data_IF_306285178586
#
_entry.id   IF_306285178586
#
_cell.length_a   1.000
_cell.length_b   1.000
_cell.length_c   1.000
_cell.angle_alpha   90.00
_cell.angle_beta   90.00
_cell.angle_gamma   90.00
#
_symmetry.space_group_name_H-M   'P 1'
#
loop_
_entity.id
_entity.type
_entity.pdbx_description
1 polymer ?
#
# COMPACT_ATOMS: atom_id res chain seq x y z
N UNK A 1 -0.62 14.02 49.41
CA UNK A 1 -1.46 14.37 48.23
C UNK A 1 -1.46 13.13 47.31
N UNK A 2 -2.41 12.62 47.90
CA UNK A 2 -2.52 10.87 46.81
C UNK A 2 -2.48 11.44 45.03
N UNK A 3 -1.42 11.14 44.52
CA UNK A 3 -1.91 10.93 42.58
C UNK A 3 -2.63 9.71 42.63
N UNK A 4 -4.00 10.15 41.94
CA UNK A 4 -4.95 9.40 41.69
C UNK A 4 -4.43 8.48 40.13
N UNK A 5 -4.11 7.61 39.87
CA UNK A 5 -3.80 6.72 39.02
C UNK A 5 -5.03 6.67 37.98
N UNK A 6 -5.46 7.34 37.62
CA UNK A 6 -6.58 6.36 36.53
C UNK A 6 -5.91 6.17 35.83
N UNK A 7 -6.32 4.58 36.06
CA UNK A 7 -6.46 3.35 34.76
C UNK A 7 -7.79 3.56 33.77
N UNK A 8 -7.69 3.95 32.90
CA UNK A 8 -8.12 3.96 31.52
C UNK A 8 -8.62 2.16 31.72
N UNK A 9 -9.13 1.63 32.09
CA UNK A 9 -9.59 0.03 31.42
C UNK A 9 -10.64 -0.05 29.94
N UNK A 10 -9.80 0.31 28.99
CA UNK A 10 -10.10 -0.10 27.45
C UNK A 10 -11.11 -1.46 28.01
N UNK A 11 -12.24 -1.43 27.66
CA UNK A 11 -12.85 -2.12 27.56
C UNK A 11 -13.36 -2.77 26.23
N UNK A 12 -12.63 -3.61 26.33
CA UNK A 12 -12.69 -4.79 24.46
C UNK A 12 -14.25 -4.90 24.60
N UNK A 13 -15.37 -4.48 23.96
CA UNK A 13 -16.54 -5.39 23.93
C UNK A 13 -16.23 -6.28 23.07
N UNK A 14 -15.89 -7.36 23.31
CA UNK A 14 -16.56 -8.47 21.85
C UNK A 14 -17.53 -7.97 21.77
N UNK A 15 -18.12 -7.54 20.55
CA UNK A 15 -19.30 -7.92 19.76
C UNK A 15 -18.89 -9.09 18.87
N UNK A 16 -19.37 -10.01 19.41
CA UNK A 16 -19.82 -11.51 18.24
C UNK A 16 -20.50 -11.17 17.15
N UNK A 17 -19.67 -9.94 16.02
CA UNK A 17 -20.26 -10.11 15.25
C UNK A 17 -19.07 -11.13 14.21
N UNK A 18 -20.34 -11.76 13.52
CA UNK A 18 -19.33 -13.18 12.47
C UNK A 18 -19.05 -12.18 11.42
N UNK A 19 -17.88 -11.45 11.68
CA UNK A 19 -16.79 -10.81 10.66
C UNK A 19 -15.77 -12.05 10.33
N UNK A 20 -16.31 -12.07 8.83
CA UNK A 20 -15.00 -12.81 8.37
C UNK A 20 -13.81 -12.08 7.62
N UNK A 21 -12.94 -12.70 8.88
CA UNK A 21 -11.02 -12.54 8.67
C UNK A 21 -10.73 -13.39 7.27
N UNK A 22 -10.96 -12.32 6.18
CA UNK A 22 -10.23 -12.59 4.92
C UNK A 22 -8.77 -12.16 4.60
N UNK A 23 -8.36 -13.99 3.99
CA UNK A 23 -6.80 -13.81 3.68
C UNK A 23 -6.76 -12.61 2.74
N UNK A 24 -6.10 -11.70 2.68
CA UNK A 24 -5.85 -10.82 1.74
C UNK A 24 -6.69 -9.68 1.66
N UNK A 25 -7.27 -9.26 2.37
CA UNK A 25 -8.12 -8.05 2.45
C UNK A 25 -7.17 -6.89 1.81
N UNK A 26 -8.23 -5.77 1.02
CA UNK A 26 -7.65 -4.81 1.01
C UNK A 26 -6.42 -4.54 0.30
N UNK A 27 -5.98 -5.83 -0.54
CA UNK A 27 -4.54 -5.64 -1.00
C UNK A 27 -3.90 -4.88 -2.21
N UNK A 28 -4.92 -3.76 -2.84
CA UNK A 28 -4.98 -2.72 -3.23
C UNK A 28 -4.19 -1.65 -2.47
N UNK A 29 -4.71 -1.74 -1.01
CA UNK A 29 -3.20 -1.34 -0.09
C UNK A 29 -1.86 -1.66 0.37
N UNK A 30 -2.04 -2.53 -0.27
CA UNK A 30 -0.48 -3.46 -0.39
C UNK A 30 0.77 -2.97 -1.60
N UNK A 31 -0.19 -2.22 -2.90
CA UNK A 31 0.24 -2.46 -4.03
C UNK A 31 1.96 -1.77 -3.34
N UNK A 32 1.81 -0.25 -3.38
CA UNK A 32 2.31 0.38 -2.70
C UNK A 32 2.36 1.51 -3.29
N UNK A 33 3.25 3.13 -3.06
CA UNK A 33 3.09 4.20 -4.07
C UNK A 33 4.49 5.01 -4.05
N UNK A 34 4.47 5.66 -5.32
CA UNK A 34 5.64 5.95 -5.55
C UNK A 34 6.47 5.37 -6.44
N UNK A 35 7.03 6.19 -7.23
CA UNK A 35 8.41 5.18 -8.53
C UNK A 35 9.49 5.44 -7.65
N UNK A 36 9.53 6.08 -6.54
CA UNK A 36 11.22 5.90 -6.11
C UNK A 36 10.89 5.02 -5.36
N UNK A 37 9.86 3.98 -4.24
CA UNK A 37 9.67 3.44 -3.39
C UNK A 37 9.84 2.43 -3.64
N UNK A 38 9.16 1.93 -4.95
CA UNK A 38 8.58 0.80 -6.27
C UNK A 38 9.68 0.36 -6.72
N UNK A 39 10.45 1.13 -6.73
CA UNK A 39 11.69 1.12 -7.40
C UNK A 39 12.80 0.39 -6.33
N UNK A 40 12.96 0.96 -4.97
CA UNK A 40 13.45 0.21 -4.14
C UNK A 40 12.87 -1.23 -3.63
N UNK A 41 11.81 -2.08 -4.17
CA UNK A 41 11.69 -3.30 -3.71
C UNK A 41 10.34 -2.80 -2.93
N UNK A 42 10.24 -1.83 -2.65
CA UNK A 42 9.08 -1.47 -1.39
C UNK A 42 9.60 -1.31 0.09
N UNK A 43 10.86 -1.18 0.11
CA UNK A 43 11.81 -1.14 1.45
C UNK A 43 11.62 0.50 1.31
N UNK A 44 11.06 1.41 2.26
CA UNK A 44 10.37 2.36 2.14
C UNK A 44 10.28 3.29 3.65
N UNK A 45 9.88 2.31 4.81
CA UNK A 45 9.37 2.81 6.24
C UNK A 45 10.40 3.79 7.06
N UNK A 46 11.64 3.71 6.64
CA UNK A 46 12.37 4.09 7.65
C UNK A 46 13.12 5.56 6.48
N UNK A 47 13.31 5.23 5.01
CA UNK A 47 13.88 6.32 4.60
C UNK A 47 13.02 7.24 3.31
N UNK A 48 11.63 6.89 3.73
CA UNK A 48 11.01 8.15 3.07
C UNK A 48 10.93 9.38 4.17
N UNK A 49 11.01 10.48 2.71
CA UNK A 49 10.69 11.87 3.60
C UNK A 49 10.41 12.52 2.10
N UNK A 50 9.40 12.03 1.77
CA UNK A 50 8.44 13.26 0.96
C UNK A 50 6.58 13.00 0.90
N UNK A 51 6.24 13.21 0.07
CA UNK A 51 4.50 13.12 0.44
C UNK A 51 3.65 11.65 0.63
N UNK A 52 4.71 11.06 -0.25
CA UNK A 52 4.54 9.36 -0.49
C UNK A 52 4.83 8.90 1.05
N UNK A 53 5.31 9.36 2.30
CA UNK A 53 5.35 9.01 3.47
C UNK A 53 3.75 8.92 4.42
N UNK A 54 2.96 9.83 3.92
CA UNK A 54 1.47 9.54 4.14
C UNK A 54 1.16 8.13 4.14
N UNK A 55 1.89 7.70 2.71
CA UNK A 55 1.14 6.19 2.73
C UNK A 55 2.02 5.05 3.41
N UNK A 56 3.84 5.33 3.79
CA UNK A 56 4.47 4.09 3.69
C UNK A 56 4.52 4.15 5.27
N UNK A 57 4.50 5.57 6.23
CA UNK A 57 5.07 5.56 7.26
C UNK A 57 4.88 6.92 7.79
N UNK A 58 2.98 7.17 8.14
CA UNK A 58 3.22 8.82 8.35
C UNK A 58 3.94 9.54 9.34
N UNK A 59 5.02 8.85 10.26
CA UNK A 59 5.93 9.72 11.12
C UNK A 59 7.15 9.90 10.08
N UNK A 60 7.21 9.62 9.13
CA UNK A 60 8.27 10.20 7.71
C UNK A 60 7.64 11.74 7.49
N UNK A 61 6.69 11.89 7.46
CA UNK A 61 5.95 13.16 7.00
C UNK A 61 6.76 14.55 7.71
N UNK A 62 7.28 14.41 8.80
CA UNK A 62 7.89 15.17 8.89
C UNK A 62 9.11 15.65 9.18
N UNK A 63 10.21 14.64 7.87
CA UNK A 63 11.20 14.94 7.47
C UNK A 63 10.89 15.89 6.18
N UNK A 64 9.53 16.08 5.65
CA UNK A 64 9.50 16.82 4.35
C UNK A 64 10.05 18.14 4.57
N UNK A 65 10.63 18.33 3.24
CA UNK A 65 11.70 19.83 3.25
C UNK A 65 11.05 20.96 2.69
N UNK A 66 10.35 21.15 1.92
CA UNK A 66 9.19 21.90 1.24
C UNK A 66 8.38 22.20 2.27
N UNK A 67 7.69 23.57 2.34
CA UNK A 67 6.46 23.92 2.91
C UNK A 67 5.57 23.12 2.24
N UNK A 68 5.05 23.33 0.96
CA UNK A 68 3.85 22.17 0.56
C UNK A 68 4.36 20.99 -0.21
N UNK A 69 4.21 19.79 -0.43
CA UNK A 69 4.15 19.47 -1.36
C UNK A 69 3.07 18.11 -2.00
N UNK A 70 3.33 18.35 -3.30
CA UNK A 70 1.90 17.79 -4.28
C UNK A 70 2.95 16.57 -4.74
N UNK A 71 2.18 15.36 -4.86
CA UNK A 71 3.09 14.47 -5.67
C UNK A 71 1.36 13.62 -6.17
N UNK A 72 2.07 13.11 -7.35
CA UNK A 72 0.93 12.08 -8.33
C UNK A 72 1.85 10.97 -8.57
N UNK A 73 1.11 9.94 -9.04
CA UNK A 73 1.65 8.56 -9.26
C UNK A 73 0.76 7.73 -10.26
N UNK A 74 0.73 7.09 -11.62
CA UNK A 74 0.44 6.59 -12.24
C UNK A 74 1.00 5.26 -12.51
N UNK A 75 0.33 4.37 -12.45
CA UNK A 75 0.68 2.66 -13.22
C UNK A 75 -0.27 2.25 -14.05
N UNK A 76 0.38 1.41 -14.83
CA UNK A 76 -0.52 0.21 -15.31
C UNK A 76 0.08 -1.22 -15.28
N UNK A 77 -1.00 -2.09 -14.67
CA UNK A 77 -0.08 -3.45 -14.15
C UNK A 77 -1.06 -4.56 -14.90
N UNK A 78 -0.55 -5.69 -14.90
CA UNK A 78 -1.01 -6.73 -15.54
C UNK A 78 -0.74 -6.27 -17.00
N UNK A 79 0.09 -5.73 -17.42
CA UNK A 79 -0.22 -5.11 -19.09
C UNK A 79 -1.36 -4.29 -19.69
N UNK A 80 -1.84 -3.43 -18.32
CA UNK A 80 -2.72 -2.38 -18.68
C UNK A 80 -4.22 -2.58 -18.45
N UNK A 81 -4.23 -3.91 -17.77
CA UNK A 81 -5.46 -4.33 -17.30
C UNK A 81 -6.45 -3.35 -16.04
N UNK A 82 -5.42 -3.25 -15.03
CA UNK A 82 -5.69 -2.63 -14.27
C UNK A 82 -5.00 -1.22 -13.98
N UNK A 83 -5.47 -0.49 -13.63
CA UNK A 83 -4.67 0.88 -13.62
C UNK A 83 -4.62 1.20 -11.89
N UNK A 84 -3.31 2.01 -11.49
CA UNK A 84 -3.15 2.12 -10.40
C UNK A 84 -3.03 3.47 -10.14
N UNK A 85 -3.32 4.59 -9.58
CA UNK A 85 -3.38 6.20 -9.19
C UNK A 85 -3.43 6.80 -8.18
N UNK A 86 -2.14 7.31 -8.10
CA UNK A 86 -2.14 8.35 -6.70
C UNK A 86 -2.10 9.43 -6.55
N UNK A 87 -2.33 10.42 -5.73
CA UNK A 87 -2.21 11.65 -5.94
C UNK A 87 -2.28 12.51 -4.40
N UNK A 88 -1.38 12.85 -3.90
CA UNK A 88 -1.36 13.16 -2.42
C UNK A 88 -0.43 15.27 -2.35
N UNK A 89 -1.51 15.33 -1.41
CA UNK A 89 -0.72 17.23 -0.98
C UNK A 89 -0.24 16.67 0.48
N UNK A 90 0.89 17.13 0.54
CA UNK A 90 1.03 17.04 2.18
C UNK A 90 1.80 18.75 2.26
N UNK A 91 1.01 19.55 3.53
CA UNK A 91 1.49 21.05 4.25
C UNK A 91 2.39 20.69 5.64
N UNK A 92 3.49 21.77 5.66
CA UNK A 92 3.85 21.75 6.81
C UNK A 92 3.11 22.96 7.81
N UNK A 93 2.47 22.29 8.86
CA UNK A 93 1.72 22.93 9.39
C UNK A 93 2.57 24.02 10.45
N UNK A 94 3.45 23.75 10.94
CA UNK A 94 4.45 24.22 12.11
C UNK A 94 5.74 23.73 11.51
N UNK A 95 6.88 23.94 12.59
CA UNK A 95 8.04 23.37 13.01
C UNK A 95 7.81 22.13 13.05
N UNK A 96 7.27 21.51 14.07
CA UNK A 96 7.40 20.16 14.59
C UNK A 96 6.00 19.10 14.33
N UNK A 97 5.38 19.79 13.33
CA UNK A 97 4.05 18.93 12.73
C UNK A 97 3.82 19.30 10.92
N UNK A 98 3.19 18.18 10.63
CA UNK A 98 3.03 18.10 9.12
C UNK A 98 1.58 17.43 8.63
N UNK A 99 0.29 18.02 8.28
CA UNK A 99 -0.50 17.29 7.75
C UNK A 99 -0.47 16.61 6.55
N UNK A 100 -1.13 15.99 5.65
CA UNK A 100 -1.32 15.37 4.26
C UNK A 100 -2.64 14.44 4.10
N UNK A 101 -3.14 14.99 2.91
CA UNK A 101 -4.43 14.42 2.00
C UNK A 101 -3.64 13.33 1.38
N UNK A 102 -4.17 11.70 0.90
CA UNK A 102 -3.84 11.43 -0.18
C UNK A 102 -4.96 10.64 -0.68
N UNK A 103 -4.83 10.76 -1.87
CA UNK A 103 -6.11 9.43 -2.73
C UNK A 103 -5.68 8.17 -3.29
N UNK A 104 -6.22 7.45 -3.35
CA UNK A 104 -5.38 5.88 -3.99
C UNK A 104 -6.98 5.62 -4.87
N UNK A 105 -6.63 5.27 -6.41
CA UNK A 105 -7.40 4.84 -7.20
C UNK A 105 -6.86 3.32 -7.32
N UNK A 106 -7.72 2.28 -7.38
CA UNK A 106 -7.62 0.62 -8.15
C UNK A 106 -8.70 0.53 -8.99
N UNK A 107 -8.34 0.27 -10.48
CA UNK A 107 -9.62 0.02 -11.22
C UNK A 107 -9.13 -0.64 -12.21
N UNK A 108 -10.02 -1.56 -12.75
CA UNK A 108 -10.35 -2.78 -13.74
C UNK A 108 -11.34 -2.16 -14.24
N UNK A 109 -10.77 -1.82 -15.90
CA UNK A 109 -12.07 -1.32 -16.64
C UNK A 109 -12.66 -2.22 -17.44
N UNK A 110 -13.76 -2.24 -18.17
CA UNK A 110 -14.19 -3.19 -19.27
C UNK A 110 -14.36 -4.63 -19.21
N UNK A 111 -14.80 -5.15 -17.77
CA UNK A 111 -13.99 -6.42 -17.41
C UNK A 111 -16.46 -7.08 -17.95
N UNK A 112 -16.12 -8.23 -18.67
CA UNK A 112 -16.95 -9.07 -19.57
C UNK A 112 -17.99 -9.75 -18.42
N UNK A 113 -19.31 -9.15 -18.17
CA UNK A 113 -20.50 -9.60 -17.70
C UNK A 113 -20.83 -10.92 -18.45
N UNK A 114 -21.34 -12.24 -18.08
CA UNK A 114 -21.71 -13.43 -19.00
C UNK A 114 -22.94 -13.79 -17.97
N UNK A 115 -23.14 -13.29 -17.06
CA UNK A 115 -24.33 -13.47 -16.18
C UNK A 115 -25.77 -13.79 -16.60
N UNK A 116 -25.53 -13.58 -18.03
CA UNK A 116 -26.91 -13.47 -18.69
C UNK A 116 -26.48 -14.44 -20.20
N UNK A 117 -24.98 -14.81 -20.28
CA UNK A 117 -25.04 -15.69 -21.30
C UNK A 117 -25.74 -16.33 -21.99
N UNK A 118 -26.32 -17.69 -21.09
CA UNK A 118 -27.18 -18.74 -21.23
C UNK A 118 -28.36 -18.67 -20.93
N UNK A 119 -29.49 -18.83 -21.40
CA UNK A 119 -30.76 -18.39 -21.50
C UNK A 119 -30.98 -19.71 -20.66
N UNK A 120 -32.76 -19.43 -20.10
CA UNK A 120 -33.35 -21.01 -19.14
C UNK A 120 -33.43 -22.20 -20.37
N UNK A 121 -33.11 -21.97 -21.41
CA UNK A 121 -33.12 -23.49 -22.11
C UNK A 121 -31.70 -24.11 -22.61
N UNK A 122 -30.60 -23.15 -22.14
CA UNK A 122 -29.41 -23.59 -22.34
C UNK A 122 -28.61 -22.81 -23.44
N UNK A 123 -29.82 -21.85 -24.43
CA UNK A 123 -28.93 -21.84 -25.58
C UNK A 123 -27.64 -20.80 -24.80
N UNK A 124 -27.12 -20.11 -25.84
CA UNK A 124 -25.64 -19.13 -25.72
C UNK A 124 -25.98 -18.18 -26.56
N UNK A 125 -25.67 -16.89 -25.91
CA UNK A 125 -26.31 -15.71 -26.86
C UNK A 125 -25.31 -14.68 -26.59
N UNK A 126 -23.81 -14.51 -27.00
CA UNK A 126 -23.11 -13.79 -27.00
C UNK A 126 -23.53 -12.31 -26.91
N UNK A 127 -24.86 -11.69 -27.81
CA UNK A 127 -25.11 -10.22 -27.30
C UNK A 127 -25.63 -9.88 -26.39
N UNK A 128 -25.49 -10.76 -25.33
CA UNK A 128 -26.02 -10.72 -24.18
C UNK A 128 -24.61 -10.34 -23.42
N UNK A 129 -23.28 -10.14 -23.92
CA UNK A 129 -22.32 -10.21 -23.29
C UNK A 129 -22.43 -8.53 -23.07
N UNK A 130 -22.78 -7.71 -21.42
CA UNK A 130 -22.44 -6.37 -21.12
C UNK A 130 -20.92 -6.08 -20.37
N UNK A 131 -21.09 -5.05 -19.81
CA UNK A 131 -19.51 -4.74 -19.24
C UNK A 131 -19.69 -4.43 -17.97
N UNK A 132 -19.06 -4.16 -17.32
CA UNK A 132 -18.76 -3.31 -16.04
C UNK A 132 -17.39 -3.17 -15.60
N UNK A 133 -17.05 -1.93 -14.51
CA UNK A 133 -15.88 -1.80 -14.19
C UNK A 133 -15.77 -1.94 -12.68
N UNK A 134 -14.50 -2.48 -11.90
CA UNK A 134 -14.41 -2.78 -10.40
C UNK A 134 -13.28 -1.60 -10.07
N UNK A 135 -13.68 -1.12 -9.17
CA UNK A 135 -13.04 -0.09 -8.61
C UNK A 135 -12.96 0.11 -7.09
N UNK A 136 -11.48 0.55 -6.34
CA UNK A 136 -11.20 0.69 -5.27
C UNK A 136 -10.91 2.03 -4.96
N UNK A 137 -11.43 2.81 -4.47
CA UNK A 137 -11.14 4.04 -3.78
C UNK A 137 -10.15 4.00 -2.26
N UNK A 138 -9.60 4.89 -1.81
CA UNK A 138 -8.87 5.02 -0.26
C UNK A 138 -8.36 6.14 -0.68
N UNK A 139 -9.10 7.32 0.73
CA UNK A 139 -9.08 8.40 1.09
C UNK A 139 -8.10 8.05 2.29
N UNK A 140 -7.15 8.72 2.72
CA UNK A 140 -6.00 8.97 3.60
C UNK A 140 -5.48 10.41 4.44
N UNK A 141 -6.14 10.62 5.24
CA UNK A 141 -5.86 12.19 6.19
C UNK A 141 -4.66 11.47 7.34
N UNK A 142 -3.37 11.95 7.23
CA UNK A 142 -2.05 11.72 7.97
C UNK A 142 -2.15 13.10 8.89
N UNK A 143 -1.57 12.73 9.79
CA UNK A 143 -0.87 13.75 10.56
C UNK A 143 0.52 12.97 11.11
N UNK A 144 1.56 14.04 11.45
CA UNK A 144 3.05 13.64 11.78
C UNK A 144 3.53 14.95 12.71
N UNK A 145 4.26 14.55 13.67
CA UNK A 145 4.42 15.57 14.79
C UNK A 145 6.41 14.68 15.38
N UNK A 146 6.63 15.79 15.48
CA UNK A 146 8.58 15.62 16.24
C UNK A 146 7.58 15.75 17.93
N UNK A 147 8.35 14.75 18.73
CA UNK A 147 8.21 14.64 19.72
C UNK A 147 9.16 15.33 20.84
N UNK A 148 9.70 16.77 21.13
CA UNK A 148 11.00 17.12 21.64
C UNK A 148 10.74 16.64 22.72
N UNK A 149 10.50 16.10 24.00
CA UNK A 149 10.99 15.56 24.77
C UNK A 149 11.67 14.14 24.99
N UNK A 150 11.57 13.60 23.35
CA UNK A 150 12.10 12.47 22.88
C UNK A 150 13.02 12.84 21.95
N UNK A 151 14.41 12.74 22.30
CA UNK A 151 15.43 13.34 21.07
C UNK A 151 15.24 12.28 20.22
N UNK A 152 14.93 12.66 18.58
CA UNK A 152 14.98 11.98 17.18
C UNK A 152 13.90 10.61 17.12
N UNK A 153 13.07 11.20 17.73
CA UNK A 153 11.74 10.21 17.99
C UNK A 153 10.41 11.50 17.17
N UNK A 154 9.94 10.78 16.11
CA UNK A 154 9.16 11.52 15.35
C UNK A 154 7.65 10.26 15.48
N UNK A 155 6.27 10.88 15.49
CA UNK A 155 5.11 9.96 15.46
C UNK A 155 4.23 10.33 14.23
N UNK A 156 3.79 9.39 13.63
CA UNK A 156 2.29 9.62 12.86
C UNK A 156 1.34 8.67 13.07
N UNK A 157 -0.04 9.23 12.32
CA UNK A 157 -1.06 8.11 11.98
C UNK A 157 -1.79 8.90 10.85
N UNK A 158 -2.69 7.74 10.26
CA UNK A 158 -3.30 7.84 9.03
C UNK A 158 -4.83 7.29 9.63
N UNK A 159 -5.71 8.05 9.01
CA UNK A 159 -7.29 7.99 9.22
C UNK A 159 -7.53 7.42 7.45
N UNK A 160 -8.04 6.21 7.55
CA UNK A 160 -8.52 5.53 5.91
C UNK A 160 -9.66 5.78 6.26
N UNK A 161 -10.21 6.25 4.59
CA UNK A 161 -11.76 5.96 4.58
C UNK A 161 -11.39 5.18 3.38
N UNK A 162 -12.26 4.06 2.75
CA UNK A 162 -12.18 2.59 1.70
C UNK A 162 -13.51 3.47 1.03
N UNK A 163 -13.35 2.84 -0.42
CA UNK A 163 -14.75 3.10 -1.31
C UNK A 163 -14.44 2.11 -2.22
N UNK A 164 -15.14 1.02 -2.00
CA UNK A 164 -14.97 -0.35 -3.51
C UNK A 164 -16.50 -0.40 -3.96
N UNK A 165 -16.48 -0.52 -5.32
CA UNK A 165 -17.84 -0.82 -6.24
C UNK A 165 -17.25 -1.78 -7.24
N UNK A 166 -18.03 -2.55 -7.52
CA UNK A 166 -17.89 -3.97 -8.62
C UNK A 166 -19.37 -3.82 -9.46
N UNK A 167 -19.20 -2.99 -10.25
CA UNK A 167 -19.91 -2.57 -11.05
C UNK A 167 -21.49 -2.15 -10.57
N UNK A 168 -22.73 -2.74 -10.60
CA UNK A 168 -23.73 -2.56 -9.98
C UNK A 168 -23.93 -3.45 -9.04
N UNK A 169 -22.89 -4.28 -8.83
CA UNK A 169 -23.16 -5.65 -8.16
C UNK A 169 -23.16 -5.57 -6.59
N UNK A 170 -22.40 -4.81 -6.35
CA UNK A 170 -21.86 -4.74 -4.54
C UNK A 170 -21.12 -3.55 -4.39
N UNK A 171 -21.02 -3.00 -3.60
CA UNK A 171 -20.30 -1.83 -3.22
C UNK A 171 -19.91 -2.28 -1.67
N UNK A 172 -18.84 -0.98 -1.30
CA UNK A 172 -18.60 -1.42 0.08
C UNK A 172 -17.69 -0.66 0.66
N UNK A 173 -18.60 0.12 2.21
CA UNK A 173 -17.54 1.39 2.76
C UNK A 173 -16.40 0.56 4.10
N UNK A 174 -15.08 1.66 3.78
CA UNK A 174 -14.68 0.58 4.81
C UNK A 174 -13.71 2.07 5.53
N UNK A 175 -13.21 1.53 6.93
CA UNK A 175 -12.43 2.87 8.01
C UNK A 175 -11.37 1.89 8.45
N UNK A 176 -10.26 2.47 8.41
CA UNK A 176 -8.82 2.18 9.10
C UNK A 176 -8.04 3.18 9.76
N UNK A 177 -7.72 2.50 10.47
CA UNK A 177 -5.95 3.45 11.16
C UNK A 177 -4.94 2.59 11.15
N UNK A 178 -3.43 3.44 10.56
CA UNK A 178 -2.75 3.21 10.69
C UNK A 178 -1.76 4.01 11.95
N UNK A 179 -0.31 3.47 12.37
CA UNK A 179 0.00 4.63 13.41
C UNK A 179 1.81 4.09 12.83
N UNK A 180 2.56 5.09 12.76
CA UNK A 180 3.98 5.01 12.25
C UNK A 180 4.92 5.55 13.65
N UNK A 181 6.14 4.85 13.90
CA UNK A 181 7.01 5.93 14.44
C UNK A 181 8.27 5.83 13.37
N UNK A 182 8.98 6.82 13.92
CA UNK A 182 10.49 7.25 12.97
C UNK A 182 11.39 7.78 14.28
N UNK A 183 12.89 6.75 14.13
CA UNK A 183 13.72 7.09 15.54
C UNK A 183 14.89 7.30 14.62
N UNK A 184 15.46 8.61 14.69
CA UNK A 184 17.23 8.87 14.26
C UNK A 184 17.53 8.62 15.11
N UNK A 185 18.81 6.94 15.43
CA UNK A 185 19.61 6.54 15.62
C UNK A 185 20.92 6.72 16.08
N UNK A 186 21.30 7.61 14.60
CA UNK A 186 22.70 8.23 14.64
C UNK A 186 22.15 9.52 13.29
N UNK A 187 23.41 10.05 12.90
CA UNK A 187 23.35 10.87 11.71
C UNK A 187 23.32 9.91 10.33
N UNK A 188 23.02 9.01 10.49
CA UNK A 188 23.67 7.77 9.20
C UNK A 188 22.39 6.78 9.28
N UNK A 189 21.77 6.33 10.55
CA UNK A 189 20.82 5.56 10.89
C UNK A 189 19.43 5.68 11.39
N UNK A 190 18.23 5.32 10.48
CA UNK A 190 17.33 5.44 10.72
C UNK A 190 16.75 3.99 11.32
N UNK A 191 15.77 4.13 12.36
CA UNK A 191 14.88 2.99 12.41
C UNK A 191 13.23 3.65 12.57
N UNK A 192 12.82 2.58 11.99
CA UNK A 192 11.25 2.93 11.61
C UNK A 192 10.35 1.46 11.97
N UNK A 193 9.13 1.88 12.54
CA UNK A 193 7.97 0.64 12.85
C UNK A 193 6.55 1.72 13.05
N UNK A 194 6.11 0.95 11.53
CA UNK A 194 4.65 0.96 11.04
C UNK A 194 3.56 0.08 11.47
N UNK A 195 2.74 0.05 12.62
CA UNK A 195 1.22 -0.52 12.29
C UNK A 195 0.72 -0.12 11.20
N UNK A 196 -0.15 -0.87 10.26
CA UNK A 196 -0.95 -0.52 9.53
C UNK A 196 -2.47 -1.34 9.35
N UNK A 197 -3.18 -0.68 9.84
CA UNK A 197 -4.55 -1.80 10.08
C UNK A 197 -4.55 -1.89 10.79
N UNK A 198 -3.95 -0.82 12.44
CA UNK A 198 -4.30 -1.28 13.95
C UNK A 198 -5.46 -1.48 14.42
N UNK A 199 -6.63 -1.14 14.13
CA UNK A 199 -7.94 -1.25 14.65
C UNK A 199 -8.81 -2.64 13.45
N UNK A 200 -7.87 -3.19 12.66
CA UNK A 200 -8.36 -4.27 11.93
C UNK A 200 -9.61 -3.44 11.00
N UNK A 201 -8.63 -2.95 9.97
CA UNK A 201 -9.82 -2.28 8.55
C UNK A 201 -10.94 -3.23 8.14
N UNK A 202 -11.92 -2.67 8.52
CA UNK A 202 -13.27 -2.94 8.14
C UNK A 202 -13.56 -2.74 6.68
N UNK A 203 -14.24 -3.44 5.93
CA UNK A 203 -15.22 -3.08 5.04
C UNK A 203 -16.49 -3.79 5.37
N UNK A 204 -17.76 -2.99 4.60
CA UNK A 204 -19.29 -3.05 4.87
C UNK A 204 -19.66 -3.33 3.71
N UNK A 205 -19.82 -5.03 2.97
CA UNK A 205 -20.17 -5.24 1.89
C UNK A 205 -21.41 -4.96 2.09
N UNK A 206 -22.01 -4.42 0.35
CA UNK A 206 -23.70 -4.12 0.39
C UNK A 206 -23.70 -4.68 -1.02
N UNK A 207 -24.77 -6.13 -1.20
CA UNK A 207 -25.02 -6.62 -2.28
C UNK A 207 -26.40 -5.99 -3.22
N UNK A 208 -26.32 -5.58 -4.75
CA UNK A 208 -27.50 -5.53 -4.84
C UNK A 208 -27.58 -5.87 -6.09
N UNK A 209 -28.32 -7.54 -6.57
CA UNK A 209 -28.68 -8.38 -7.33
C UNK A 209 -29.89 -8.56 -7.57
N UNK A 210 -30.07 -7.84 -9.73
CA UNK A 210 -31.77 -8.13 -9.61
C UNK A 210 -31.91 -9.55 -9.93
N UNK A 211 -32.97 -10.06 -10.07
CA UNK A 211 -33.48 -11.40 -10.09
C UNK A 211 -33.08 -11.96 -10.77
N UNK A 212 -33.05 -11.70 -12.47
CA UNK A 212 -32.49 -12.22 -13.05
C UNK A 212 -31.06 -13.12 -12.76
N UNK A 213 -30.51 -12.25 -12.53
CA UNK A 213 -28.66 -12.33 -11.70
C UNK A 213 -28.61 -13.60 -10.76
N UNK A 214 -29.96 -13.46 -9.60
CA UNK A 214 -30.03 -14.68 -8.55
C UNK A 214 -30.56 -15.81 -9.19
N UNK A 215 -31.83 -15.90 -10.03
CA UNK A 215 -31.88 -16.94 -10.80
C UNK A 215 -30.64 -17.90 -11.15
N UNK A 216 -29.80 -16.86 -12.00
CA UNK A 216 -28.51 -17.61 -12.76
C UNK A 216 -27.83 -17.98 -11.72
N UNK A 217 -27.64 -17.89 -10.84
CA UNK A 217 -26.49 -17.95 -9.47
C UNK A 217 -27.21 -19.57 -9.21
N UNK A 218 -28.62 -19.10 -8.33
CA UNK A 218 -29.42 -20.33 -7.96
C UNK A 218 -28.88 -21.52 -9.30
N UNK A 219 -29.33 -21.33 -10.51
CA UNK A 219 -29.76 -22.43 -11.57
C UNK A 219 -27.88 -22.92 -11.70
N UNK A 220 -26.59 -22.11 -11.86
CA UNK A 220 -25.80 -22.76 -11.52
C UNK A 220 -24.77 -23.10 -10.30
N UNK A 221 -25.76 -23.22 -9.62
CA UNK A 221 -25.05 -23.86 -7.90
C UNK A 221 -24.27 -22.65 -7.07
N UNK A 222 -24.38 -21.70 -7.44
CA UNK A 222 -23.43 -20.69 -7.19
C UNK A 222 -24.40 -20.11 -5.71
N UNK A 223 -23.58 -19.48 -4.57
CA UNK A 223 -24.12 -19.30 -3.77
C UNK A 223 -24.78 -17.59 -3.53
N UNK A 224 -25.82 -17.25 -3.86
CA UNK A 224 -26.03 -15.75 -3.61
C UNK A 224 -25.67 -14.89 -2.64
N UNK A 225 -24.70 -14.03 -2.96
CA UNK A 225 -23.83 -13.26 -2.10
C UNK A 225 -24.82 -12.34 -1.04
N UNK A 226 -24.35 -12.23 -0.31
CA UNK A 226 -25.19 -11.55 1.48
C UNK A 226 -24.30 -10.38 1.71
N UNK A 227 -25.03 -9.46 2.11
CA UNK A 227 -24.25 -8.57 3.00
C UNK A 227 -23.37 -9.00 3.98
N UNK A 228 -21.99 -8.34 4.14
CA UNK A 228 -21.21 -8.91 4.90
C UNK A 228 -20.08 -8.01 5.61
N UNK A 229 -19.37 -7.92 6.53
CA UNK A 229 -18.22 -7.43 7.11
C UNK A 229 -16.95 -7.83 7.25
N UNK A 230 -16.16 -7.71 5.99
CA UNK A 230 -14.80 -8.39 5.97
C UNK A 230 -14.11 -7.10 6.89
N UNK A 231 -12.91 -7.81 7.25
CA UNK A 231 -11.72 -7.56 8.32
C UNK A 231 -10.63 -7.84 7.72
N UNK A 232 -9.33 -6.78 7.34
CA UNK A 232 -8.18 -6.99 7.62
C UNK A 232 -7.78 -7.00 8.77
N UNK A 233 -6.53 -7.94 8.72
CA UNK A 233 -6.14 -7.91 10.04
C UNK A 233 -4.65 -7.15 10.23
N UNK A 234 -3.77 -6.49 11.44
CA UNK A 234 -2.82 -5.15 11.16
C UNK A 234 -1.80 -6.42 10.54
N UNK A 235 -0.99 -5.38 10.01
CA UNK A 235 0.20 -5.56 9.71
C UNK A 235 1.38 -4.94 10.50
N UNK A 236 2.55 -5.29 10.50
CA UNK A 236 3.32 -4.84 11.35
C UNK A 236 4.64 -4.50 10.30
N UNK A 237 5.40 -3.37 10.02
CA UNK A 237 6.49 -3.38 9.01
C UNK A 237 7.80 -2.68 9.86
N UNK A 238 8.73 -3.34 10.41
CA UNK A 238 9.95 -2.74 11.04
C UNK A 238 10.99 -2.65 9.80
N UNK A 239 11.79 -1.40 9.58
CA UNK A 239 12.77 -0.95 8.81
C UNK A 239 13.64 -0.60 9.32
N UNK A 240 15.01 -0.17 8.94
CA UNK A 240 16.32 0.29 9.32
C UNK A 240 16.46 0.71 7.71
N UNK A 241 17.13 1.94 8.10
CA UNK A 241 17.55 2.53 6.77
C UNK A 241 19.21 3.42 7.39
N UNK A 242 20.15 3.03 6.50
CA UNK A 242 21.16 3.57 6.49
C UNK A 242 21.52 4.59 5.08
N UNK A 243 22.40 6.08 5.60
CA UNK A 243 22.16 7.04 4.57
C UNK A 243 23.40 7.42 4.15
N UNK A 244 24.40 7.27 3.50
CA UNK A 244 25.68 8.08 3.28
C UNK A 244 26.25 8.63 2.82
N UNK A 245 27.12 9.23 2.70
CA UNK A 245 27.57 10.77 1.58
C UNK A 245 28.86 10.53 1.63
N UNK A 246 29.43 10.77 -0.20
CA UNK A 246 30.60 10.47 -0.20
C UNK A 246 31.03 11.77 -1.15
N UNK A 247 32.79 11.52 -1.85
CA UNK A 247 32.80 12.44 -2.18
C UNK A 247 32.22 13.69 -2.44
N UNK A 248 32.41 14.57 -1.59
CA UNK A 248 32.57 15.91 -1.11
C UNK A 248 30.76 16.05 -1.16
N UNK A 249 29.97 14.86 -1.04
CA UNK A 249 28.86 15.83 -1.12
C UNK A 249 27.81 15.40 -2.04
N UNK A 250 28.71 15.03 -3.11
CA UNK A 250 28.03 14.82 -4.52
C UNK A 250 27.62 13.76 -4.59
N UNK A 251 28.22 11.99 -4.07
CA UNK A 251 27.32 10.85 -3.50
C UNK A 251 26.27 10.58 -2.62
N UNK A 252 25.02 10.36 -2.74
CA UNK A 252 24.15 9.98 -1.46
C UNK A 252 24.26 8.58 -1.88
N UNK A 253 24.55 7.74 -1.25
CA UNK A 253 23.80 6.53 -1.26
C UNK A 253 22.83 5.96 0.09
N UNK A 254 21.44 5.45 -0.30
CA UNK A 254 20.73 5.33 0.70
C UNK A 254 20.34 3.85 0.72
N UNK A 255 20.37 2.85 1.59
CA UNK A 255 20.44 1.30 2.05
C UNK A 255 19.18 1.23 2.68
N UNK A 256 18.12 0.43 2.76
CA UNK A 256 17.06 0.12 3.56
C UNK A 256 16.52 -1.29 3.01
N UNK A 257 16.22 -1.71 4.46
CA UNK A 257 15.53 -3.21 4.88
C UNK A 257 14.34 -3.25 5.64
N UNK A 258 13.78 -3.66 5.28
CA UNK A 258 12.08 -3.46 5.94
C UNK A 258 12.05 -5.03 6.13
N UNK A 259 10.99 -5.62 6.83
CA UNK A 259 10.27 -6.64 7.58
C UNK A 259 8.95 -6.64 7.47
N UNK A 260 8.47 -6.74 6.61
CA UNK A 260 6.47 -7.11 6.91
C UNK A 260 6.26 -7.97 7.42
N UNK A 261 5.36 -8.41 8.54
CA UNK A 261 4.82 -9.43 9.35
C UNK A 261 3.29 -9.02 9.27
N UNK A 262 2.48 -10.37 8.63
CA UNK A 262 1.11 -10.36 9.03
C UNK A 262 0.68 -11.55 9.60
N UNK A 263 -0.45 -11.42 10.00
CA UNK A 263 -1.24 -12.46 11.25
C UNK A 263 -2.39 -12.54 10.64
N UNK A 264 -2.86 -13.28 9.65
CA UNK A 264 -3.89 -13.48 8.86
C UNK A 264 -3.32 -14.58 8.16
N UNK A 265 -2.42 -15.84 9.19
CA UNK A 265 -2.14 -17.02 8.65
C UNK A 265 -0.91 -17.08 7.48
N UNK A 266 -0.86 -18.07 7.29
CA UNK A 266 0.08 -18.63 6.25
C UNK A 266 0.32 -18.00 4.75
N UNK A 267 1.11 -17.34 4.52
CA UNK A 267 1.44 -16.20 3.16
C UNK A 267 2.60 -17.57 2.36
N UNK A 268 2.77 -17.01 1.26
CA UNK A 268 3.71 -17.65 0.53
C UNK A 268 4.79 -16.46 0.74
N UNK A 269 5.27 -16.58 1.51
CA UNK A 269 7.18 -15.64 2.00
C UNK A 269 8.03 -16.26 2.90
N UNK A 270 9.33 -15.27 2.35
CA UNK A 270 10.26 -16.37 3.31
C UNK A 270 9.99 -17.06 5.02
N UNK A 271 8.77 -16.76 6.14
CA UNK A 271 9.30 -17.05 6.98
C UNK A 271 7.16 -17.27 6.83
N UNK A 272 6.87 -18.34 7.25
CA UNK A 272 5.77 -18.56 7.27
C UNK A 272 4.92 -19.46 8.33
N UNK A 273 4.22 -19.07 9.22
CA UNK A 273 4.01 -20.57 10.09
C UNK A 273 2.32 -19.97 10.27
N UNK A 274 1.59 -21.53 11.08
CA UNK A 274 0.31 -20.97 10.89
C UNK A 274 -0.28 -19.59 11.82
N UNK A 275 0.62 -18.83 12.10
CA UNK A 275 0.41 -17.52 13.29
C UNK A 275 0.57 -15.97 12.16
N UNK A 276 1.72 -16.39 11.82
CA UNK A 276 2.71 -15.23 11.54
C UNK A 276 3.26 -15.21 10.00
N UNK A 277 3.53 -14.34 9.10
CA UNK A 277 4.23 -14.63 7.76
C UNK A 277 5.31 -13.61 7.68
N UNK A 278 6.23 -13.32 6.83
CA UNK A 278 7.38 -12.55 7.26
C UNK A 278 7.94 -12.08 6.16
N UNK A 279 7.94 -11.32 5.29
CA UNK A 279 8.22 -10.95 3.88
C UNK A 279 9.75 -9.50 3.66
N UNK A 280 10.43 -9.69 3.46
CA UNK A 280 11.64 -9.19 3.29
C UNK A 280 11.45 -7.99 2.26
N UNK A 281 12.36 -7.34 2.20
CA UNK A 281 12.35 -6.05 1.51
C UNK A 281 13.64 -5.28 1.40
N UNK A 282 14.25 -5.37 0.22
CA UNK A 282 15.69 -4.63 0.32
C UNK A 282 15.27 -3.56 -0.49
N UNK A 283 16.25 -2.41 -0.88
CA UNK A 283 15.80 -1.26 -1.58
C UNK A 283 17.56 -0.65 -1.40
N UNK A 284 17.81 0.38 -2.75
CA UNK A 284 18.91 0.59 -2.67
C UNK A 284 18.92 2.12 -4.01
N UNK A 285 19.36 3.22 -2.79
CA UNK A 285 19.41 4.33 -3.83
C UNK A 285 20.81 5.01 -3.99
N UNK A 286 21.05 5.43 -5.14
CA UNK A 286 22.67 6.09 -5.22
C UNK A 286 21.99 7.11 -6.10
N UNK A 287 22.22 8.46 -5.19
CA UNK A 287 22.20 9.69 -5.77
C UNK A 287 23.46 10.50 -6.02
N UNK A 288 23.36 11.58 -7.16
CA UNK A 288 24.20 12.23 -8.18
C UNK A 288 23.94 13.75 -7.74
N UNK A 289 24.51 14.41 -6.72
CA UNK A 289 24.64 16.12 -6.64
C UNK A 289 22.83 15.77 -6.37
N UNK A 290 22.58 15.42 -5.69
CA UNK A 290 20.78 15.64 -5.82
C UNK A 290 20.10 15.89 -6.95
N UNK A 291 20.06 15.43 -8.45
CA UNK A 291 20.20 15.69 -9.44
C UNK A 291 19.70 14.10 -10.42
N UNK A 292 20.43 13.55 -10.09
CA UNK A 292 19.96 11.92 -10.64
C UNK A 292 19.95 10.91 -10.03
N UNK A 293 18.91 10.11 -9.97
CA UNK A 293 19.23 8.85 -8.75
C UNK A 293 18.80 7.47 -9.72
N UNK A 294 19.50 6.53 -9.01
CA UNK A 294 19.29 5.32 -9.87
C UNK A 294 19.38 4.25 -8.71
N UNK A 295 17.73 3.48 -8.62
CA UNK A 295 17.56 2.94 -7.97
C UNK A 295 17.17 1.33 -8.10
N UNK A 296 17.45 0.31 -7.03
CA UNK A 296 17.74 -0.73 -7.12
C UNK A 296 16.52 -1.87 -5.69
N UNK A 297 16.09 -2.74 -6.04
CA UNK A 297 14.97 -3.79 -4.63
C UNK A 297 14.97 -4.48 -5.21
N UNK A 298 14.89 -5.43 -4.02
CA UNK A 298 13.47 -6.88 -4.36
C UNK A 298 13.16 -6.70 -3.38
N UNK A 299 11.85 -7.64 -3.47
CA UNK A 299 10.77 -7.88 -2.77
C UNK A 299 10.07 -9.56 -3.20
N UNK A 300 9.43 -9.63 -2.68
CA UNK A 300 8.01 -10.75 -2.52
C UNK A 300 8.95 -11.99 -2.83
N UNK A 301 9.97 -12.28 -1.82
CA UNK A 301 9.80 -13.44 -1.98
C UNK A 301 9.56 -15.12 -1.61
N UNK A 302 8.99 -15.75 -3.06
CA UNK A 302 8.12 -16.91 -3.08
C UNK A 302 8.77 -18.27 -3.26
N UNK A 303 7.84 -19.21 -2.53
CA UNK A 303 8.48 -20.25 -3.42
C UNK A 303 6.85 -20.96 -4.06
N UNK A 304 6.69 -21.35 -5.41
CA UNK A 304 6.18 -22.28 -6.02
C UNK A 304 6.16 -23.86 -5.77
N UNK A 305 5.88 -24.10 -6.65
CA UNK A 305 6.22 -26.23 -7.07
C UNK A 305 5.37 -26.01 -8.75
N UNK A 306 6.38 -26.40 -9.02
CA UNK A 306 6.17 -26.52 -10.83
C UNK A 306 5.58 -27.77 -11.03
N UNK A 307 5.32 -28.17 -12.46
CA UNK A 307 4.73 -29.04 -12.96
C UNK A 307 5.62 -30.17 -12.99
N UNK A 308 6.46 -30.79 -12.61
CA UNK A 308 7.29 -31.63 -12.25
C UNK A 308 7.63 -31.78 -10.45
N UNK A 309 6.81 -31.26 -9.56
CA UNK A 309 6.94 -31.38 -8.67
C UNK A 309 7.87 -30.79 -7.82
N UNK A 310 8.78 -29.73 -8.30
CA UNK A 310 10.23 -29.30 -8.06
C UNK A 310 9.83 -28.00 -7.28
N UNK A 311 10.40 -27.56 -6.30
CA UNK A 311 10.28 -26.53 -4.86
C UNK A 311 11.16 -24.88 -5.75
N UNK A 312 10.60 -24.25 -6.45
CA UNK A 312 10.98 -22.86 -7.53
C UNK A 312 11.26 -21.83 -6.21
N UNK A 313 11.93 -20.69 -5.94
CA UNK A 313 12.15 -20.04 -5.44
C UNK A 313 12.51 -19.08 -6.40
N UNK A 314 11.40 -17.74 -6.03
CA UNK A 314 11.66 -16.41 -6.34
C UNK A 314 11.62 -15.28 -5.93
N UNK A 315 12.21 -13.99 -6.37
CA UNK A 315 12.42 -13.14 -5.43
C UNK A 315 12.22 -12.05 -7.22
N UNK A 316 11.42 -11.36 -6.90
CA UNK A 316 11.05 -10.18 -7.40
C UNK A 316 12.44 -9.31 -7.43
N UNK A 317 13.22 -8.71 -8.41
CA UNK A 317 13.96 -7.14 -8.70
C UNK A 317 12.58 -6.39 -9.31
N UNK A 318 13.24 -4.60 -8.64
CA UNK A 318 12.91 -3.66 -8.99
C UNK A 318 14.26 -2.60 -9.07
N UNK A 319 13.46 -1.92 -10.40
CA UNK A 319 14.57 -0.53 -10.76
C UNK A 319 13.80 0.46 -10.85
N UNK A 320 14.80 1.62 -10.66
CA UNK A 320 14.16 3.06 -11.63
C UNK A 320 15.45 4.04 -11.61
N UNK A 321 14.77 4.87 -11.67
CA UNK A 321 15.34 6.35 -12.06
C UNK A 321 14.61 7.51 -11.56
N UNK A 322 15.33 8.60 -11.62
CA UNK A 322 14.80 9.94 -10.97
C UNK A 322 15.89 10.70 -11.47
N UNK A 323 15.08 12.20 -11.84
CA UNK A 323 15.97 13.26 -11.94
C UNK A 323 15.29 14.51 -10.96
N UNK A 324 15.77 14.95 -10.45
CA UNK A 324 15.04 16.05 -9.41
C UNK A 324 15.90 17.33 -10.04
N UNK A 325 14.90 18.41 -10.62
CA UNK A 325 15.71 20.14 -11.16
C UNK A 325 14.71 21.00 -10.50
N UNK A 326 15.32 21.70 -9.40
CA UNK A 326 14.39 22.71 -8.73
C UNK A 326 13.56 22.06 -7.52
N UNK A 327 12.29 22.66 -8.37
CA UNK A 327 11.20 22.21 -7.47
C UNK A 327 10.58 20.71 -7.79
N UNK A 328 11.15 20.71 -9.10
CA UNK A 328 10.49 19.39 -9.62
C UNK A 328 11.23 18.09 -9.73
N UNK A 329 10.55 16.44 -8.87
CA UNK A 329 11.29 15.90 -9.14
C UNK A 329 10.40 14.76 -9.82
N UNK A 330 10.98 13.87 -11.09
CA UNK A 330 10.14 13.01 -12.16
C UNK A 330 11.15 11.46 -11.58
N UNK A 331 9.97 10.89 -11.51
CA UNK A 331 10.99 9.40 -10.91
C UNK A 331 9.68 7.92 -12.14
N UNK A 332 10.78 7.63 -12.36
CA UNK A 332 10.25 6.02 -12.81
C UNK A 332 10.78 4.95 -12.48
N UNK A 333 10.12 4.28 -12.24
CA UNK A 333 10.35 2.57 -11.81
C UNK A 333 9.79 1.63 -12.86
N UNK A 334 10.27 0.52 -13.02
CA UNK A 334 10.34 -0.76 -13.93
C UNK A 334 10.19 -1.58 -12.57
N UNK A 335 9.14 -2.16 -12.16
CA UNK A 335 8.62 -3.35 -11.23
C UNK A 335 8.66 -4.53 -11.31
N UNK A 336 8.47 -5.41 -10.20
CA UNK A 336 7.55 -6.75 -10.95
C UNK A 336 8.84 -7.19 -11.83
N UNK A 337 9.84 -7.17 -11.97
CA UNK A 337 10.42 -8.41 -13.06
C UNK A 337 10.58 -9.31 -12.30
N UNK A 338 10.49 -10.54 -13.39
CA UNK A 338 10.05 -11.78 -12.82
C UNK A 338 8.87 -12.97 -12.95
N UNK A 339 9.75 -14.27 -13.51
CA UNK A 339 8.71 -14.77 -13.83
C UNK A 339 7.50 -15.55 -13.18
N UNK A 340 7.11 -14.78 -12.25
CA UNK A 340 6.14 -14.95 -11.50
C UNK A 340 4.33 -14.93 -11.40
N UNK A 341 4.31 -14.28 -12.84
CA UNK A 341 3.28 -13.59 -13.14
C UNK A 341 3.11 -13.58 -14.72
N UNK A 342 1.81 -13.93 -15.31
CA UNK A 342 1.32 -13.77 -16.74
C UNK A 342 2.01 -12.54 -17.27
N UNK A 343 2.10 -11.24 -16.62
CA UNK A 343 2.48 -10.04 -16.96
C UNK A 343 3.56 -9.64 -16.09
N UNK A 344 4.70 -9.91 -16.43
CA UNK A 344 5.69 -9.77 -15.54
C UNK A 344 6.62 -8.38 -15.14
N UNK A 345 5.66 -7.34 -15.58
CA UNK A 345 6.62 -6.25 -15.52
C UNK A 345 5.10 -5.49 -15.40
N UNK A 346 5.80 -3.77 -14.43
CA UNK A 346 4.95 -2.71 -14.57
C UNK A 346 5.77 -1.37 -14.59
N UNK A 347 5.03 -0.54 -15.25
CA UNK A 347 5.98 0.86 -15.67
C UNK A 347 5.10 1.47 -14.51
N UNK A 348 6.05 2.23 -13.91
CA UNK A 348 5.19 3.17 -12.92
C UNK A 348 5.98 4.58 -12.76
N UNK A 349 5.28 5.99 -13.13
CA UNK A 349 5.24 7.27 -13.14
C UNK A 349 4.90 8.01 -12.36
N UNK A 350 6.03 8.75 -11.75
CA UNK A 350 5.56 9.63 -10.51
C UNK A 350 5.95 11.16 -10.68
N UNK A 351 5.13 12.02 -10.07
CA UNK A 351 5.83 13.40 -10.34
C UNK A 351 5.69 14.14 -8.54
N UNK A 352 7.09 14.52 -8.41
CA UNK A 352 6.71 15.82 -7.08
C UNK A 352 6.98 17.37 -7.73
N UNK A 353 6.08 17.78 -6.40
CA UNK A 353 6.20 19.21 -6.89
C UNK A 353 6.29 20.07 -5.78
N UNK A 354 7.69 20.73 -5.49
CA UNK A 354 7.72 21.43 -4.42
C UNK A 354 7.55 22.96 -4.14
N UNK A 355 6.53 23.12 -3.25
CA UNK A 355 6.12 24.79 -3.51
C UNK A 355 6.36 25.46 -1.93
N UNK A 356 7.26 25.62 -1.92
CA UNK A 356 8.15 27.09 -0.97
C UNK A 356 7.55 28.39 -1.25
N UNK A 357 7.04 28.74 0.16
CA UNK A 357 6.54 30.45 -0.14
C UNK A 357 8.22 31.28 -0.40
N UNK A 358 7.91 31.91 -1.15
CA UNK A 358 9.01 33.11 -1.07
C UNK A 358 9.16 33.57 -0.20
#
# INVERSE_FOLDING_TARGET
>A
MKKKIVHILFLLVFVNSKAQILKYSNEFLAIGVGAKQLSMGNAAVASSDDVTSAYWNPAGLINLKPKIQFGIMHSDYFAGIAKYDYGALALRLDSNSVGAISLIRFGVDNIPNTTQLVDANGNVDYDKISKFNATDFAAILSYSKKIQKLKGIQIGSNVKIIRRKLGEFANSWGFGIDVGINHQLSKDWKFALVGKDITGTFNAWSYTLDENTKNVFALTGNDIPQNNVEVTVPRLIAGISNIKVFWKNKIQVISEFDLTSTFDGKRNTLIKTNFMSIDPTFGFEIGYVNLIFLRFGFNNYQTYTNNYNQKIKTIQPNMGVGIKYKAIALNYAFTNMGNVSIAPYSHVFSLNLDLNKK
#
